data_IF_771306624787
#
_entry.id   IF_771306624787
#
_cell.length_a   1.000
_cell.length_b   1.000
_cell.length_c   1.000
_cell.angle_alpha   90.00
_cell.angle_beta   90.00
_cell.angle_gamma   90.00
#
_symmetry.space_group_name_H-M   'P 1'
#
loop_
_entity.id
_entity.type
_entity.pdbx_description
1 polymer ?
#
# COMPACT_ATOMS: atom_id res chain seq x y z
N UNK A 1 -8.13 9.33 -20.98
CA UNK A 1 -7.68 11.00 -21.44
C UNK A 1 -8.42 11.35 -19.47
N UNK A 2 -7.79 10.91 -18.70
CA UNK A 2 -7.89 11.61 -17.38
C UNK A 2 -8.26 12.60 -16.98
N UNK A 3 -9.11 13.45 -16.99
CA UNK A 3 -9.89 14.69 -16.32
C UNK A 3 -9.04 14.82 -15.23
N UNK A 4 -8.23 16.17 -15.58
CA UNK A 4 -7.33 16.98 -14.60
C UNK A 4 -7.67 16.99 -12.79
N UNK A 5 -9.20 16.99 -12.82
CA UNK A 5 -9.86 17.03 -11.64
C UNK A 5 -10.57 15.84 -11.07
N UNK A 6 -10.17 14.84 -11.64
CA UNK A 6 -10.49 13.11 -10.65
C UNK A 6 -9.15 13.27 -10.06
N UNK A 7 -7.97 13.24 -10.38
CA UNK A 7 -6.88 13.22 -9.77
C UNK A 7 -7.16 14.26 -8.44
N UNK A 8 -6.83 15.42 -8.54
CA UNK A 8 -6.81 16.64 -7.43
C UNK A 8 -8.21 15.98 -6.38
N UNK A 9 -9.13 15.55 -6.51
CA UNK A 9 -10.26 14.93 -6.07
C UNK A 9 -10.06 13.73 -5.66
N UNK A 10 -9.36 12.64 -6.24
CA UNK A 10 -8.77 11.93 -5.02
C UNK A 10 -8.04 12.14 -4.50
N UNK A 11 -6.65 12.91 -4.16
CA UNK A 11 -5.85 13.52 -3.61
C UNK A 11 -6.43 14.05 -2.38
N UNK A 12 -7.75 14.92 -2.74
CA UNK A 12 -8.21 15.24 -1.42
C UNK A 12 -8.72 14.62 -0.89
N UNK A 13 -9.64 13.48 -1.43
CA UNK A 13 -10.13 12.41 -0.30
C UNK A 13 -8.71 11.90 0.60
N UNK A 14 -7.91 11.28 -0.19
CA UNK A 14 -7.19 10.79 0.19
C UNK A 14 -6.29 11.62 1.67
N UNK A 15 -5.96 12.84 1.69
CA UNK A 15 -5.89 14.10 2.53
C UNK A 15 -7.11 13.54 4.05
N UNK A 16 -8.53 13.72 3.24
CA UNK A 16 -9.36 13.95 4.29
C UNK A 16 -9.37 12.63 5.57
N UNK A 17 -9.09 11.20 4.77
CA UNK A 17 -9.02 10.30 5.11
C UNK A 17 -8.30 10.18 5.96
N UNK A 18 -6.88 10.42 5.50
CA UNK A 18 -5.57 10.55 6.22
C UNK A 18 -6.10 11.54 7.54
N UNK A 19 -6.83 12.60 7.83
CA UNK A 19 -6.96 13.27 8.80
C UNK A 19 -7.99 13.03 9.67
N UNK A 20 -9.22 11.81 9.27
CA UNK A 20 -10.05 11.59 9.98
C UNK A 20 -9.47 10.40 10.97
N UNK A 21 -8.21 9.49 9.96
CA UNK A 21 -8.06 8.21 10.84
C UNK A 21 -7.11 8.92 11.82
N UNK A 22 -5.93 9.72 11.72
CA UNK A 22 -5.55 10.53 12.43
C UNK A 22 -6.23 10.88 13.77
N UNK A 23 -7.14 12.04 13.80
CA UNK A 23 -8.21 12.03 14.65
C UNK A 23 -8.54 10.84 15.50
N UNK A 24 -9.28 9.96 14.84
CA UNK A 24 -9.82 9.00 15.51
C UNK A 24 -8.99 8.03 16.09
N UNK A 25 -7.68 7.79 16.10
CA UNK A 25 -6.75 7.38 16.64
C UNK A 25 -5.84 8.24 17.61
N UNK A 26 -6.41 9.47 17.77
CA UNK A 26 -5.79 10.41 18.84
C UNK A 26 -7.22 10.50 19.99
N UNK A 27 -8.53 10.35 19.45
CA UNK A 27 -9.17 10.45 20.62
C UNK A 27 -9.84 8.94 21.18
N UNK A 28 -9.49 7.93 20.56
CA UNK A 28 -8.97 6.24 20.71
C UNK A 28 -8.25 6.21 21.89
N UNK A 29 -6.55 6.52 21.52
CA UNK A 29 -6.21 7.04 22.02
C UNK A 29 -6.20 7.77 24.21
N UNK A 30 -6.60 8.60 23.74
CA UNK A 30 -7.40 9.09 24.79
C UNK A 30 -8.26 8.76 25.98
N UNK A 31 -9.43 8.21 25.22
CA UNK A 31 -10.44 7.24 25.44
C UNK A 31 -10.15 6.26 26.33
N UNK A 32 -9.29 5.30 25.85
CA UNK A 32 -8.64 3.88 26.08
C UNK A 32 -7.51 4.78 27.46
N UNK A 33 -7.19 5.70 27.52
CA UNK A 33 -5.82 6.06 28.43
C UNK A 33 -7.19 6.26 29.74
N UNK A 34 -8.23 7.48 29.88
CA UNK A 34 -9.31 7.46 30.33
C UNK A 34 -9.12 6.53 31.46
N UNK A 35 -9.71 5.38 30.40
CA UNK A 35 -10.32 4.28 30.61
C UNK A 35 -9.53 3.33 31.76
N UNK A 36 -8.07 3.37 31.47
CA UNK A 36 -7.56 2.85 32.42
C UNK A 36 -7.08 3.24 33.81
N UNK A 37 -6.38 4.31 33.64
CA UNK A 37 -6.27 5.44 34.91
C UNK A 37 -7.72 5.37 35.72
N UNK A 38 -8.52 6.03 34.72
CA UNK A 38 -9.92 5.28 36.09
C UNK A 38 -9.85 3.78 36.77
N UNK A 39 -9.20 3.08 36.54
CA UNK A 39 -8.85 1.84 37.10
C UNK A 39 -7.89 2.05 38.23
N UNK A 40 -7.30 2.74 38.22
CA UNK A 40 -5.93 3.23 39.49
C UNK A 40 -6.85 4.00 40.60
N UNK A 41 -8.00 3.63 41.04
CA UNK A 41 -8.60 4.63 42.01
C UNK A 41 -8.07 4.43 43.12
N UNK A 42 -7.03 4.44 43.43
CA UNK A 42 -5.91 4.50 44.72
C UNK A 42 -4.94 5.56 44.27
N UNK A 43 -4.76 6.04 43.25
CA UNK A 43 -4.44 7.34 42.89
C UNK A 43 -5.37 8.76 43.14
N UNK A 44 -4.67 9.43 43.10
CA UNK A 44 -5.60 11.20 43.16
C UNK A 44 -6.01 11.12 41.71
N UNK A 45 -7.13 12.30 41.87
CA UNK A 45 -7.39 12.80 40.60
C UNK A 45 -6.35 13.74 39.49
N UNK A 46 -5.31 14.18 39.95
CA UNK A 46 -4.29 14.72 39.30
C UNK A 46 -2.99 13.48 39.07
N UNK A 47 -2.62 12.63 39.51
CA UNK A 47 -2.25 11.35 39.37
C UNK A 47 -2.75 10.72 38.28
N UNK A 48 -3.70 10.55 38.13
CA UNK A 48 -4.81 9.59 37.05
C UNK A 48 -4.69 10.07 35.96
N UNK A 49 -4.43 11.16 35.63
CA UNK A 49 -4.51 12.27 34.47
C UNK A 49 -3.07 12.16 34.10
N UNK A 50 -1.74 12.73 34.86
CA UNK A 50 -0.76 12.56 34.46
C UNK A 50 -0.54 11.31 33.62
N UNK A 51 -0.95 10.25 34.46
CA UNK A 51 -1.06 8.78 33.80
C UNK A 51 -1.86 8.52 32.34
N UNK A 52 -2.48 9.36 32.13
CA UNK A 52 -3.69 9.12 31.28
C UNK A 52 -2.94 9.81 30.08
N UNK A 53 -2.31 11.01 30.18
CA UNK A 53 -1.70 11.82 29.36
C UNK A 53 -0.42 10.97 28.93
N UNK A 54 0.04 10.14 29.46
CA UNK A 54 1.87 9.67 29.51
C UNK A 54 0.93 8.37 28.75
N UNK A 55 0.29 7.73 29.04
CA UNK A 55 -0.51 6.32 28.31
C UNK A 55 -0.75 6.65 26.88
N UNK A 56 -1.86 7.77 26.74
CA UNK A 56 -2.11 8.15 25.56
C UNK A 56 -0.99 8.51 24.82
N UNK A 57 0.19 9.27 24.91
CA UNK A 57 1.40 9.43 24.12
C UNK A 57 2.02 8.43 23.94
N UNK A 58 2.29 7.27 24.60
CA UNK A 58 2.99 5.99 24.59
C UNK A 58 2.34 5.00 23.57
N UNK A 59 1.26 5.09 24.10
CA UNK A 59 0.06 4.06 23.46
C UNK A 59 -0.12 4.95 21.61
N UNK A 60 -0.37 5.70 21.27
CA UNK A 60 0.26 6.69 19.77
C UNK A 60 0.88 6.31 19.22
N UNK A 61 2.27 7.05 20.04
CA UNK A 61 3.77 6.18 19.51
C UNK A 61 4.16 4.95 18.98
N UNK A 62 3.40 3.75 20.18
CA UNK A 62 3.36 2.03 19.64
C UNK A 62 2.48 2.19 17.99
N UNK A 63 1.33 2.29 18.12
CA UNK A 63 0.30 2.37 16.95
C UNK A 63 1.03 2.94 15.69
N UNK A 64 1.66 4.03 16.00
CA UNK A 64 2.47 4.35 14.68
C UNK A 64 3.52 4.23 14.45
N UNK A 65 4.35 3.66 14.67
CA UNK A 65 5.20 2.18 14.62
C UNK A 65 4.55 1.03 14.15
N UNK A 66 3.56 0.81 14.58
CA UNK A 66 3.01 -0.42 13.60
C UNK A 66 2.70 -0.24 12.77
N UNK A 67 1.86 0.88 12.29
CA UNK A 67 1.72 1.16 11.08
C UNK A 67 3.09 1.33 10.43
N UNK A 68 3.54 1.97 10.52
CA UNK A 68 4.91 2.06 9.35
C UNK A 68 5.40 1.35 9.09
N UNK A 69 5.93 0.05 9.80
CA UNK A 69 6.59 -1.02 9.55
C UNK A 69 5.40 -2.15 8.75
N UNK A 70 4.12 -1.55 9.38
CA UNK A 70 3.16 -2.37 8.16
C UNK A 70 3.04 -1.51 6.32
N UNK A 71 3.26 -0.37 6.61
CA UNK A 71 3.37 0.13 4.83
C UNK A 71 4.47 -0.34 4.14
N UNK A 72 6.06 0.08 5.56
CA UNK A 72 7.07 -0.56 5.03
C UNK A 72 6.81 -2.17 4.43
N UNK A 73 6.74 -2.79 5.20
CA UNK A 73 5.88 -4.45 4.51
C UNK A 73 5.41 -4.90 2.96
N UNK A 74 4.10 -3.72 3.02
CA UNK A 74 3.66 -3.30 1.92
C UNK A 74 4.57 -3.01 0.64
N UNK A 75 5.12 -1.65 0.74
CA UNK A 75 5.88 -1.16 -0.18
C UNK A 75 6.85 -2.53 -0.12
N UNK A 76 7.56 -2.46 0.50
CA UNK A 76 8.64 -4.26 0.11
C UNK A 76 7.65 -5.37 -0.78
N UNK A 77 6.74 -5.58 -0.41
CA UNK A 77 6.56 -6.08 -0.76
C UNK A 77 5.53 -6.08 -2.53
N UNK A 78 5.20 -4.75 -2.54
CA UNK A 78 4.41 -4.40 -3.84
C UNK A 78 6.00 -4.03 -5.29
N UNK A 79 6.98 -4.01 -4.32
CA UNK A 79 7.90 -3.86 -5.22
C UNK A 79 8.40 -5.01 -5.84
N UNK A 80 8.63 -6.30 -5.03
CA UNK A 80 8.69 -7.41 -5.35
C UNK A 80 7.96 -8.19 -6.10
N UNK A 81 6.40 -7.63 -6.20
CA UNK A 81 5.82 -8.56 -7.34
C UNK A 81 5.99 -7.42 -8.58
N UNK A 82 6.30 -6.30 -8.55
CA UNK A 82 6.60 -5.29 -9.70
C UNK A 82 7.56 -6.02 -10.81
N UNK A 83 8.68 -6.21 -9.79
CA UNK A 83 9.91 -6.88 -10.31
C UNK A 83 9.30 -8.31 -11.05
N UNK A 84 8.92 -8.98 -10.44
CA UNK A 84 8.70 -10.49 -11.19
C UNK A 84 7.34 -9.87 -12.29
N UNK A 85 6.56 -9.25 -12.28
CA UNK A 85 5.88 -8.86 -12.90
C UNK A 85 6.49 -8.42 -14.30
N UNK A 86 7.55 -7.18 -14.18
CA UNK A 86 7.92 -6.76 -15.30
C UNK A 86 9.17 -7.53 -15.94
N UNK A 87 9.72 -8.33 -15.07
CA UNK A 87 10.30 -9.87 -16.35
C UNK A 87 9.32 -10.43 -16.84
N UNK A 88 8.13 -10.99 -16.09
CA UNK A 88 7.34 -11.91 -16.75
C UNK A 88 6.70 -11.11 -18.02
N UNK A 89 6.52 -10.05 -17.86
CA UNK A 89 6.18 -9.13 -19.03
C UNK A 89 7.26 -8.62 -20.11
N UNK A 90 8.49 -8.66 -20.04
CA UNK A 90 9.58 -8.47 -20.51
C UNK A 90 9.73 -9.94 -21.48
N UNK A 91 9.47 -11.17 -20.81
CA UNK A 91 9.82 -12.52 -21.99
C UNK A 91 8.44 -12.56 -22.87
N UNK A 92 7.17 -12.20 -21.98
CA UNK A 92 6.27 -12.07 -22.89
C UNK A 92 6.28 -11.09 -24.61
N UNK A 93 6.80 -10.15 -24.00
CA UNK A 93 6.81 -9.19 -25.31
C UNK A 93 8.02 -9.50 -26.22
N UNK A 94 9.22 -9.72 -25.61
CA UNK A 94 9.95 -10.59 -26.37
C UNK A 94 9.98 -11.74 -27.19
N UNK A 95 9.16 -12.75 -26.73
CA UNK A 95 8.22 -14.17 -27.41
C UNK A 95 7.36 -13.54 -28.29
N UNK A 96 7.10 -12.21 -28.29
CA UNK A 96 5.66 -11.64 -28.96
C UNK A 96 6.55 -11.30 -30.10
N UNK A 97 7.11 -10.36 -29.83
CA UNK A 97 8.21 -9.88 -30.78
C UNK A 97 9.17 -10.74 -31.78
N UNK A 98 9.59 -11.65 -31.23
CA UNK A 98 10.12 -12.71 -31.90
C UNK A 98 9.20 -13.54 -32.55
N UNK A 99 8.00 -13.62 -32.71
CA UNK A 99 7.23 -14.52 -33.75
C UNK A 99 6.60 -13.90 -34.82
N UNK A 100 6.12 -12.54 -34.59
CA UNK A 100 6.49 -11.66 -35.86
C UNK A 100 6.93 -12.02 -36.81
N UNK A 101 8.43 -11.95 -37.17
CA UNK A 101 9.24 -12.15 -38.13
C UNK A 101 9.09 -14.10 -38.61
N UNK A 102 9.29 -14.76 -37.58
CA UNK A 102 9.23 -16.08 -37.47
C UNK A 102 8.13 -16.75 -38.27
N UNK A 103 6.87 -16.47 -37.91
CA UNK A 103 5.63 -16.55 -38.44
C UNK A 103 5.51 -16.50 -40.09
N UNK A 104 5.79 -15.11 -40.56
CA UNK A 104 5.88 -15.41 -42.03
C UNK A 104 6.60 -16.20 -42.97
N UNK A 105 7.67 -15.85 -41.91
CA UNK A 105 9.36 -16.56 -43.05
C UNK A 105 9.07 -18.49 -43.04
N UNK A 106 8.60 -18.83 -41.84
CA UNK A 106 8.04 -20.04 -42.03
C UNK A 106 6.72 -20.86 -43.24
N UNK A 107 5.82 -19.61 -43.03
CA UNK A 107 4.71 -19.50 -43.94
C UNK A 107 5.04 -19.75 -45.10
N UNK A 108 6.44 -18.49 -45.49
CA UNK A 108 6.75 -18.29 -46.78
C UNK A 108 7.78 -19.82 -47.24
N UNK A 109 8.58 -20.33 -46.27
CA UNK A 109 8.93 -21.30 -46.49
C UNK A 109 8.47 -23.08 -46.98
N UNK A 110 7.47 -22.86 -46.15
CA UNK A 110 6.59 -23.90 -46.30
C UNK A 110 5.76 -24.06 -47.87
N UNK A 111 5.26 -22.69 -48.13
CA UNK A 111 4.52 -22.71 -49.15
C UNK A 111 5.63 -22.69 -50.71
N UNK A 112 6.74 -22.18 -50.46
CA UNK A 112 7.88 -22.77 -51.31
C UNK A 112 8.27 -23.73 -51.86
N UNK A 113 8.38 -24.74 -50.44
CA UNK A 113 8.75 -26.52 -50.25
C UNK A 113 7.44 -27.09 -51.25
N UNK A 114 6.38 -26.20 -50.75
CA UNK A 114 5.12 -26.63 -51.12
C UNK A 114 4.80 -26.89 -52.83
N UNK A 115 5.32 -25.69 -53.11
CA UNK A 115 5.36 -25.59 -54.73
C UNK A 115 6.59 -26.15 -55.56
N UNK A 116 7.61 -27.00 -54.66
CA UNK A 116 8.49 -27.35 -55.23
C UNK A 116 8.85 -28.83 -55.35
N UNK A 117 7.36 -29.76 -54.75
CA UNK A 117 7.33 -31.04 -54.26
C UNK A 117 6.35 -30.79 -55.28
#
# INVERSE_FOLDING_TARGET
MDEPGEAETAAGLARLEGYLISQAALHEAHTEAQAFAGRLSWLGPGERQEIAGLFAEHHLRMKRQMLAAVVARGEELAAAYEHRYRMLRRRLTAGAVAAIPVLPTLFLGLSALCRYF
#
